data_IF_379112278104
#
_entry.id   IF_379112278104
#
_cell.length_a   1.000
_cell.length_b   1.000
_cell.length_c   1.000
_cell.angle_alpha   90.00
_cell.angle_beta   90.00
_cell.angle_gamma   90.00
#
_symmetry.space_group_name_H-M   'P 1'
#
loop_
_entity.id
_entity.type
_entity.pdbx_description
1 polymer ?
#
# COMPACT_ATOMS: atom_id res chain seq x y z
N UNK A 1 9.49 25.77 -17.08
CA UNK A 1 8.08 25.57 -16.83
C UNK A 1 8.25 25.91 -15.73
N UNK A 2 6.58 26.56 -15.66
CA UNK A 2 6.65 27.28 -14.07
C UNK A 2 6.29 26.29 -13.26
N UNK A 3 6.63 25.86 -12.00
CA UNK A 3 6.42 24.46 -11.02
C UNK A 3 4.38 24.81 -11.28
N UNK A 4 3.50 23.78 -11.27
CA UNK A 4 2.32 24.28 -10.80
C UNK A 4 1.85 23.70 -9.55
N UNK A 5 1.59 25.29 -9.22
CA UNK A 5 1.71 25.24 -7.55
C UNK A 5 -0.24 25.63 -7.55
N UNK A 6 -0.97 24.75 -6.71
CA UNK A 6 -1.95 24.70 -6.31
C UNK A 6 -2.06 26.30 -5.43
N UNK A 7 -2.61 27.01 -5.43
CA UNK A 7 -3.15 28.12 -4.34
C UNK A 7 -3.23 27.44 -2.64
N UNK A 8 -2.77 28.65 -1.70
CA UNK A 8 -2.55 28.15 -0.75
C UNK A 8 -4.22 27.69 -0.01
N UNK A 9 -5.05 28.74 -0.46
CA UNK A 9 -6.66 28.33 0.06
C UNK A 9 -7.01 27.09 -0.70
N UNK A 10 -6.66 26.13 -1.53
CA UNK A 10 -6.85 25.16 -2.30
C UNK A 10 -6.51 23.96 -1.46
N UNK A 11 -4.91 24.15 -1.15
CA UNK A 11 -4.06 23.21 -0.77
C UNK A 11 -4.88 23.17 1.22
N UNK A 12 -5.12 23.96 1.64
CA UNK A 12 -5.42 24.17 2.88
C UNK A 12 -7.24 23.39 2.80
N UNK A 13 -7.92 23.41 2.09
CA UNK A 13 -9.52 22.86 1.98
C UNK A 13 -9.23 21.62 1.69
N UNK A 14 -7.99 21.01 0.54
CA UNK A 14 -7.87 19.74 0.60
C UNK A 14 -7.21 19.27 2.17
N UNK A 15 -6.51 19.46 2.98
CA UNK A 15 -5.76 18.71 3.29
C UNK A 15 -6.78 18.86 5.07
N UNK A 16 -7.69 20.20 5.53
CA UNK A 16 -8.85 19.80 6.07
C UNK A 16 -9.42 18.78 6.14
N UNK A 17 -10.34 18.68 4.88
CA UNK A 17 -11.30 17.37 4.83
C UNK A 17 -10.03 15.81 4.75
N UNK A 18 -8.62 16.14 4.51
CA UNK A 18 -7.87 15.27 4.57
C UNK A 18 -7.87 14.47 6.37
N UNK A 19 -7.57 15.60 6.97
CA UNK A 19 -7.40 15.61 8.45
C UNK A 19 -8.66 15.30 9.32
N UNK A 20 -9.60 15.76 8.90
CA UNK A 20 -11.33 15.00 9.22
C UNK A 20 -11.68 14.45 8.96
N UNK A 21 -10.87 13.50 8.43
CA UNK A 21 -11.39 11.89 7.59
C UNK A 21 -10.93 11.29 8.62
N UNK A 22 -9.24 12.04 8.68
CA UNK A 22 -8.77 10.78 9.71
C UNK A 22 -8.88 10.91 11.50
N UNK A 23 -9.66 12.37 11.62
CA UNK A 23 -9.89 12.52 13.28
C UNK A 23 -11.17 11.39 13.16
N UNK A 24 -12.02 11.25 12.36
CA UNK A 24 -13.55 10.43 12.23
C UNK A 24 -13.09 8.86 12.25
N UNK A 25 -12.04 8.64 11.39
CA UNK A 25 -11.68 7.33 11.17
C UNK A 25 -11.12 6.87 12.84
N UNK A 26 -10.24 7.62 13.51
CA UNK A 26 -9.19 7.41 14.53
C UNK A 26 -10.75 7.06 15.88
N UNK A 27 -11.90 8.00 15.25
CA UNK A 27 -13.10 7.49 16.51
C UNK A 27 -13.55 5.82 16.42
N UNK A 28 -13.55 5.40 15.35
CA UNK A 28 -14.16 4.05 14.91
C UNK A 28 -15.12 4.35 13.92
N UNK A 29 -15.36 5.31 13.41
CA UNK A 29 -16.40 5.78 12.59
C UNK A 29 -16.25 5.70 11.10
N UNK A 30 -16.11 4.44 10.83
CA UNK A 30 -15.17 4.24 9.21
C UNK A 30 -16.33 4.25 8.25
N UNK A 31 -17.73 4.90 8.27
CA UNK A 31 -19.02 4.98 7.03
C UNK A 31 -18.72 7.01 6.79
N UNK A 32 -18.52 7.67 8.56
CA UNK A 32 -18.39 8.92 8.40
C UNK A 32 -16.99 9.82 8.14
N UNK A 33 -16.15 8.40 8.36
CA UNK A 33 -14.80 9.06 7.31
C UNK A 33 -14.98 8.89 5.75
N UNK A 34 -15.19 7.74 5.77
CA UNK A 34 -15.26 7.65 4.16
C UNK A 34 -16.46 8.65 3.70
N UNK A 35 -17.56 9.30 3.93
CA UNK A 35 -18.13 10.29 3.44
C UNK A 35 -17.37 11.50 3.16
N UNK A 36 -16.41 11.92 3.91
CA UNK A 36 -15.73 12.63 4.09
C UNK A 36 -14.60 12.85 3.35
N UNK A 37 -13.96 11.76 3.00
CA UNK A 37 -13.06 10.99 1.86
C UNK A 37 -13.57 11.08 0.97
N UNK A 38 -14.25 10.40 0.43
CA UNK A 38 -15.26 10.33 -0.72
C UNK A 38 -15.44 11.84 -1.52
N UNK A 39 -16.01 12.82 -0.35
CA UNK A 39 -15.80 14.21 -1.01
C UNK A 39 -14.51 14.71 -1.35
N UNK A 40 -13.20 14.39 -0.62
CA UNK A 40 -12.02 14.54 -0.63
C UNK A 40 -11.65 14.20 -1.75
N UNK A 41 -11.88 13.01 -2.29
CA UNK A 41 -11.67 11.96 -3.79
C UNK A 41 -11.78 13.48 -4.77
N UNK A 42 -13.53 13.48 -4.56
CA UNK A 42 -14.51 14.34 -5.78
C UNK A 42 -13.19 15.73 -6.10
N UNK A 43 -13.31 16.32 -4.85
CA UNK A 43 -12.36 17.47 -4.74
C UNK A 43 -10.80 17.59 -5.38
N UNK A 44 -10.52 16.58 -5.63
CA UNK A 44 -8.96 16.02 -5.42
C UNK A 44 -8.95 16.27 -7.48
N UNK A 45 -10.36 14.87 -7.89
CA UNK A 45 -10.40 15.18 -9.24
C UNK A 45 -10.83 16.71 -9.95
N UNK A 46 -11.48 17.32 -9.35
CA UNK A 46 -11.93 18.49 -9.84
C UNK A 46 -10.97 19.31 -9.82
N UNK A 47 -9.86 19.47 -9.12
CA UNK A 47 -8.53 20.44 -9.07
C UNK A 47 -7.80 19.82 -9.96
N UNK A 48 -7.33 18.10 -9.88
CA UNK A 48 -6.92 17.72 -11.47
C UNK A 48 -7.65 18.25 -12.92
N UNK A 49 -8.56 18.43 -13.18
CA UNK A 49 -9.24 18.96 -14.12
C UNK A 49 -8.80 20.24 -14.03
N UNK A 50 -9.17 21.43 -13.33
CA UNK A 50 -9.45 22.63 -13.07
C UNK A 50 -7.45 23.02 -13.76
N UNK A 51 -6.52 21.88 -12.70
CA UNK A 51 -4.92 22.55 -13.22
C UNK A 51 -4.48 21.63 -14.32
N UNK A 52 -5.54 20.92 -15.02
CA UNK A 52 -4.68 20.17 -16.71
C UNK A 52 -4.01 19.15 -15.79
N UNK A 53 -3.92 18.44 -14.48
CA UNK A 53 -3.14 17.33 -13.85
C UNK A 53 -3.57 16.16 -14.41
N UNK A 54 -3.34 15.50 -15.08
CA UNK A 54 -3.46 14.13 -15.99
C UNK A 54 -3.34 13.35 -14.82
N UNK A 55 -1.83 13.43 -14.15
CA UNK A 55 -1.99 11.90 -13.67
C UNK A 55 -1.70 11.90 -11.56
N UNK A 56 -2.05 11.11 -10.88
CA UNK A 56 -2.06 11.47 -9.22
C UNK A 56 -0.90 11.69 -8.80
N UNK A 57 0.36 11.43 -9.61
CA UNK A 57 1.72 11.42 -9.23
C UNK A 57 1.99 12.95 -9.42
N UNK A 58 1.42 13.60 -10.04
CA UNK A 58 2.00 14.91 -10.40
C UNK A 58 0.54 15.79 -9.77
N UNK A 59 -0.30 15.09 -8.95
CA UNK A 59 -1.13 16.08 -8.25
C UNK A 59 -0.08 15.96 -6.73
N UNK A 60 -0.04 14.82 -6.73
CA UNK A 60 0.86 14.52 -4.78
C UNK A 60 2.40 15.33 -5.33
N UNK A 61 2.01 15.27 -5.79
CA UNK A 61 3.50 16.57 -5.66
C UNK A 61 3.44 17.77 -5.77
N UNK A 62 1.85 18.39 -6.70
CA UNK A 62 1.79 19.90 -6.60
C UNK A 62 1.15 19.96 -4.99
N UNK A 63 0.52 19.21 -4.33
CA UNK A 63 -0.50 19.46 -3.05
C UNK A 63 0.89 19.18 -1.67
N UNK A 64 1.14 20.35 -1.11
CA UNK A 64 2.05 20.26 0.36
C UNK A 64 1.41 20.19 1.42
N UNK A 65 0.36 19.02 1.53
CA UNK A 65 -0.21 18.72 3.01
C UNK A 65 0.16 17.94 4.23
N UNK A 66 -0.38 17.95 5.42
CA UNK A 66 0.41 17.44 6.03
C UNK A 66 0.84 15.60 5.64
N UNK A 67 -0.31 15.21 4.56
CA UNK A 67 -0.23 13.68 4.33
C UNK A 67 0.10 13.66 2.78
N UNK A 68 0.30 13.13 2.19
CA UNK A 68 0.68 12.77 0.77
C UNK A 68 -0.79 12.02 0.42
N UNK A 69 -1.15 12.44 -0.92
CA UNK A 69 -2.54 12.10 -1.65
C UNK A 69 -2.01 10.05 -2.21
N UNK A 70 -0.74 10.25 -1.80
CA UNK A 70 -0.41 8.46 -1.95
C UNK A 70 -0.47 7.86 -1.03
N UNK A 71 0.00 8.19 0.24
CA UNK A 71 -0.27 7.23 1.48
C UNK A 71 -1.97 7.33 1.72
N UNK A 72 -2.70 8.81 2.06
CA UNK A 72 -3.74 8.72 1.72
C UNK A 72 -5.02 7.79 1.51
N UNK A 73 -4.70 7.69 0.18
CA UNK A 73 -5.43 7.02 -0.78
C UNK A 73 -5.74 5.24 -0.26
N UNK A 74 -4.14 4.90 0.11
CA UNK A 74 -4.39 3.55 0.58
C UNK A 74 -5.15 3.56 2.46
N UNK A 75 -4.97 4.80 3.02
CA UNK A 75 -5.85 4.62 4.08
C UNK A 75 -7.19 4.79 4.03
N UNK A 76 -7.57 5.59 2.69
CA UNK A 76 -9.01 5.62 2.11
C UNK A 76 -9.47 4.34 1.76
N UNK A 77 -9.09 3.51 1.00
CA UNK A 77 -9.23 1.88 0.88
C UNK A 77 -9.26 1.29 2.08
N UNK A 78 -8.31 1.40 2.42
CA UNK A 78 -8.68 0.64 4.12
C UNK A 78 -10.22 0.68 4.98
N UNK A 79 -10.45 2.25 4.92
CA UNK A 79 -11.64 2.44 5.85
C UNK A 79 -12.83 2.36 4.47
N UNK A 80 -12.49 2.58 3.59
CA UNK A 80 -13.53 2.02 2.66
C UNK A 80 -13.90 0.37 2.68
N UNK A 81 -12.70 -0.63 3.24
CA UNK A 81 -13.28 -1.76 2.94
C UNK A 81 -13.97 -1.97 4.32
N UNK A 82 -13.15 -1.34 5.64
CA UNK A 82 -13.80 -0.92 7.09
C UNK A 82 -15.54 -0.64 6.93
N UNK A 83 -15.43 0.47 6.12
CA UNK A 83 -17.13 0.58 6.30
C UNK A 83 -17.45 -0.16 5.44
N UNK A 84 -17.19 -0.82 4.36
CA UNK A 84 -18.27 -2.21 3.76
C UNK A 84 -18.65 -3.65 4.76
N UNK A 85 -17.43 -3.39 6.06
CA UNK A 85 -18.28 -4.63 6.86
C UNK A 85 -19.29 -3.85 7.23
N UNK A 86 -19.50 -3.26 7.68
CA UNK A 86 -20.98 -2.22 8.13
C UNK A 86 -22.21 -1.88 7.20
N UNK A 87 -21.66 -1.45 5.86
CA UNK A 87 -22.65 -0.99 4.96
C UNK A 87 -22.52 -1.84 3.72
N UNK A 88 -23.16 -2.51 2.84
CA UNK A 88 -22.80 -2.79 1.76
C UNK A 88 -22.88 -1.76 0.19
N UNK A 89 -23.61 -1.22 0.79
CA UNK A 89 -23.69 0.29 -0.13
C UNK A 89 -22.36 0.52 -0.63
N UNK A 90 -21.56 0.44 0.54
CA UNK A 90 -19.82 1.36 0.28
C UNK A 90 -19.24 0.48 -1.15
N UNK A 91 -19.70 -0.67 -1.50
CA UNK A 91 -19.27 -1.30 -2.51
C UNK A 91 -18.85 -0.88 -3.62
N UNK A 92 -20.16 0.40 -4.03
CA UNK A 92 -19.83 0.88 -5.46
C UNK A 92 -18.83 2.21 -5.30
N UNK A 93 -18.59 2.43 -4.14
CA UNK A 93 -17.67 3.60 -3.76
C UNK A 93 -16.63 2.87 -3.95
N UNK A 94 -16.32 2.04 -3.23
CA UNK A 94 -15.07 1.16 -3.63
C UNK A 94 -14.49 1.13 -4.45
N UNK A 95 -15.44 0.54 -5.50
CA UNK A 95 -14.96 0.39 -6.79
C UNK A 95 -14.79 1.31 -7.71
N UNK A 96 -15.39 2.46 -7.70
CA UNK A 96 -15.35 3.74 -8.50
C UNK A 96 -13.94 4.47 -7.67
N UNK A 97 -13.85 4.43 -6.67
CA UNK A 97 -12.32 5.24 -6.24
C UNK A 97 -11.18 4.71 -6.80
N UNK A 98 -11.44 2.98 -6.53
CA UNK A 98 -10.10 2.32 -6.98
C UNK A 98 -9.90 2.51 -8.15
N UNK A 99 -10.77 2.38 -9.40
CA UNK A 99 -10.76 2.44 -10.52
C UNK A 99 -10.34 3.93 -10.89
N UNK A 100 -10.91 4.48 -10.81
CA UNK A 100 -10.46 6.01 -11.23
C UNK A 100 -8.98 6.34 -10.29
N UNK A 101 -8.70 6.12 -9.19
CA UNK A 101 -7.22 5.94 -8.75
C UNK A 101 -6.19 5.20 -10.04
N UNK A 102 -6.61 4.52 -10.28
CA UNK A 102 -5.83 3.26 -11.39
C UNK A 102 -5.78 3.90 -12.92
N UNK A 103 -7.19 4.88 -13.31
CA UNK A 103 -6.88 5.45 -14.40
C UNK A 103 -5.86 6.06 -14.27
N UNK A 104 -6.38 7.01 -13.30
CA UNK A 104 -5.37 8.75 -13.55
C UNK A 104 -4.22 8.20 -12.98
N UNK A 105 -3.48 6.84 -12.83
CA UNK A 105 -1.89 6.28 -12.26
C UNK A 105 -0.98 6.16 -13.34
N UNK A 106 0.21 6.76 -13.44
CA UNK A 106 0.87 6.31 -14.80
C UNK A 106 1.93 4.83 -14.03
N UNK A 107 1.68 4.42 -13.33
CA UNK A 107 3.05 3.21 -12.35
C UNK A 107 1.39 2.36 -12.34
N UNK A 108 1.29 1.58 -12.99
CA UNK A 108 -0.01 0.36 -12.80
C UNK A 108 0.40 -0.51 -11.60
N UNK A 109 1.53 -1.08 -11.94
CA UNK A 109 2.18 -1.51 -11.20
C UNK A 109 2.42 -1.98 -9.88
N UNK A 110 2.84 -0.18 -9.30
CA UNK A 110 2.59 -0.18 -8.40
C UNK A 110 1.85 -0.64 -6.90
N UNK A 111 2.11 -0.82 -5.87
CA UNK A 111 1.82 -1.39 -4.93
C UNK A 111 0.16 -0.80 -4.49
N UNK A 112 0.02 0.66 -4.37
CA UNK A 112 -0.99 1.12 -4.20
C UNK A 112 -2.00 0.36 -5.25
N UNK A 113 -1.71 0.69 -6.67
CA UNK A 113 -2.33 -0.20 -7.99
C UNK A 113 -2.40 -1.30 -7.97
N UNK A 114 -1.87 -2.03 -7.43
CA UNK A 114 -1.90 -3.42 -7.18
C UNK A 114 -3.32 -3.78 -6.18
N UNK A 115 -2.98 -3.28 -4.62
CA UNK A 115 -3.97 -3.33 -4.27
C UNK A 115 -5.31 -2.91 -4.32
N UNK A 116 -5.46 -1.92 -4.64
CA UNK A 116 -6.52 -0.92 -5.52
C UNK A 116 -7.14 -2.44 -6.59
N UNK A 117 -6.43 -3.12 -7.43
CA UNK A 117 -7.20 -3.98 -8.66
C UNK A 117 -7.70 -4.87 -7.75
N UNK A 118 -7.48 -6.02 -6.25
CA UNK A 118 -7.50 -6.68 -5.91
C UNK A 118 -8.73 -6.48 -4.60
N UNK A 119 -8.94 -4.99 -4.85
CA UNK A 119 -9.26 -5.15 -3.30
C UNK A 119 -11.06 -4.71 -4.25
N UNK A 120 -11.24 -3.84 -5.67
CA UNK A 120 -12.17 -3.96 -6.98
C UNK A 120 -12.69 -5.62 -7.02
N UNK A 121 -11.70 -6.16 -6.80
CA UNK A 121 -12.20 -7.83 -6.84
C UNK A 121 -12.95 -8.44 -5.85
N UNK A 122 -12.37 -7.82 -4.40
CA UNK A 122 -13.17 -8.14 -3.18
C UNK A 122 -14.19 -7.76 -3.28
N UNK A 123 -14.66 -6.65 -3.66
CA UNK A 123 -15.68 -5.38 -3.39
C UNK A 123 -16.85 -6.35 -4.17
N UNK A 124 -16.79 -6.93 -5.61
CA UNK A 124 -17.87 -7.97 -6.29
C UNK A 124 -18.36 -9.00 -5.48
N UNK A 125 -17.07 -9.79 -4.97
CA UNK A 125 -17.71 -10.74 -3.98
C UNK A 125 -18.73 -10.39 -2.78
N UNK A 126 -18.30 -9.28 -2.72
CA UNK A 126 -19.11 -8.39 -1.29
C UNK A 126 -20.48 -8.26 -1.62
N UNK A 127 -20.81 -7.96 -3.24
CA UNK A 127 -21.70 -7.91 -4.10
C UNK A 127 -22.77 -9.10 -3.68
N UNK A 128 -21.96 -9.97 -4.16
CA UNK A 128 -22.72 -11.39 -4.58
C UNK A 128 -22.37 -11.42 -5.93
N UNK A 129 -21.62 -10.61 -6.25
CA UNK A 129 -21.15 -10.74 -8.01
C UNK A 129 -19.76 -11.70 -8.19
N UNK A 130 -19.82 -13.12 -7.74
CA UNK A 130 -19.19 -13.74 -7.30
C UNK A 130 -18.27 -13.78 -8.98
N UNK A 131 -18.68 -14.12 -10.06
CA UNK A 131 -18.58 -14.29 -11.44
C UNK A 131 -17.14 -13.47 -12.00
N UNK A 132 -17.89 -12.00 -11.62
CA UNK A 132 -16.98 -10.98 -11.50
C UNK A 132 -15.88 -11.01 -11.00
N UNK A 133 -15.64 -10.78 -10.01
CA UNK A 133 -14.60 -11.26 -8.50
C UNK A 133 -13.59 -11.91 -9.07
N UNK A 134 -14.26 -13.32 -9.43
CA UNK A 134 -13.44 -14.30 -10.10
C UNK A 134 -12.61 -14.32 -10.80
N UNK A 135 -13.59 -13.69 -12.09
CA UNK A 135 -12.47 -13.31 -13.37
C UNK A 135 -10.92 -12.15 -13.07
N UNK A 136 -11.52 -11.29 -12.16
CA UNK A 136 -10.69 -9.96 -11.75
C UNK A 136 -9.25 -10.68 -11.00
N UNK A 137 -9.63 -11.79 -10.11
CA UNK A 137 -8.52 -12.09 -9.26
C UNK A 137 -7.84 -13.12 -10.02
N UNK A 138 -7.91 -14.05 -11.37
CA UNK A 138 -8.04 -15.14 -11.86
C UNK A 138 -7.22 -13.90 -13.17
N UNK A 139 -7.56 -13.21 -13.51
CA UNK A 139 -7.18 -12.42 -14.55
C UNK A 139 -5.93 -11.71 -13.71
N UNK A 140 -5.81 -11.19 -12.64
CA UNK A 140 -4.76 -10.43 -11.52
C UNK A 140 -3.35 -11.39 -11.81
N UNK A 141 -4.01 -12.64 -11.12
CA UNK A 141 -2.84 -13.89 -10.74
C UNK A 141 -2.06 -14.20 -11.65
N UNK A 142 -2.73 -14.20 -13.12
CA UNK A 142 -1.79 -14.46 -14.44
C UNK A 142 -0.91 -13.06 -14.98
N UNK A 143 -1.21 -12.27 -14.90
CA UNK A 143 -1.06 -10.52 -15.00
C UNK A 143 0.65 -10.54 -13.59
N UNK A 144 0.17 -10.72 -12.69
CA UNK A 144 1.08 -10.81 -11.70
C UNK A 144 1.42 -11.99 -10.82
N UNK A 145 1.85 -13.26 -11.29
CA UNK A 145 1.56 -14.32 -10.62
C UNK A 145 2.82 -14.65 -9.73
N UNK A 146 3.55 -13.89 -9.73
CA UNK A 146 4.68 -13.58 -7.95
C UNK A 146 4.12 -12.60 -6.80
N UNK A 147 2.69 -12.32 -7.27
CA UNK A 147 2.05 -10.85 -6.15
C UNK A 147 1.61 -11.80 -5.25
N UNK A 148 2.21 -12.70 -3.93
CA UNK A 148 1.44 -13.47 -3.05
C UNK A 148 -0.01 -13.12 -2.31
N UNK A 149 0.28 -11.67 -2.39
CA UNK A 149 -1.23 -11.04 -1.56
C UNK A 149 -2.47 -11.15 -2.76
N UNK A 150 -2.06 -11.40 -4.07
CA UNK A 150 -3.17 -11.65 -5.34
C UNK A 150 -3.65 -13.05 -4.99
N UNK A 151 -2.44 -14.24 -4.84
CA UNK A 151 -2.90 -15.49 -4.29
C UNK A 151 -3.92 -15.58 -3.04
N UNK A 152 -3.34 -14.82 -2.18
CA UNK A 152 -4.25 -15.12 -0.73
C UNK A 152 -5.33 -14.06 -0.65
N UNK A 153 -5.44 -13.13 -1.74
CA UNK A 153 -7.39 -12.37 -1.31
C UNK A 153 -7.72 -12.96 -1.64
N UNK A 154 -7.22 -13.68 -3.61
CA UNK A 154 -8.30 -14.36 -3.72
C UNK A 154 -9.24 -15.48 -3.11
N UNK A 155 -7.56 -16.50 -2.32
CA UNK A 155 -8.43 -17.66 -1.85
C UNK A 155 -9.44 -17.11 -0.61
N UNK A 156 -9.07 -16.15 -0.31
CA UNK A 156 -9.90 -15.69 1.06
C UNK A 156 -11.43 -15.35 0.83
N UNK A 157 -11.57 -15.12 -0.19
CA UNK A 157 -13.04 -15.37 -1.01
C UNK A 157 -13.60 -16.15 -0.45
N UNK A 158 -13.13 -17.44 -0.74
CA UNK A 158 -13.90 -19.01 -0.50
C UNK A 158 -13.26 -19.34 0.90
N UNK A 159 -12.16 -18.77 1.81
CA UNK A 159 -11.87 -19.58 2.92
C UNK A 159 -12.75 -19.47 4.10
N UNK A 160 -11.49 -19.18 5.05
CA UNK A 160 -12.41 -19.16 6.70
C UNK A 160 -13.08 -17.69 6.71
N UNK A 161 -12.71 -16.85 6.19
CA UNK A 161 -13.54 -15.59 6.67
C UNK A 161 -14.52 -15.29 5.59
N UNK A 162 -14.43 -15.98 4.52
CA UNK A 162 -15.13 -16.19 3.39
C UNK A 162 -17.01 -15.86 3.64
N UNK A 163 -17.93 -14.98 3.20
CA UNK A 163 -19.20 -14.73 3.09
C UNK A 163 -19.74 -16.67 2.39
N UNK A 164 -20.90 -16.45 3.80
CA UNK A 164 -21.35 -17.93 3.84
C UNK A 164 -21.21 -18.63 2.84
N UNK A 165 -22.59 -18.01 1.65
CA UNK A 165 -22.30 -18.53 0.41
C UNK A 165 -21.15 -19.16 -0.69
N UNK A 166 -20.31 -18.37 -0.02
CA UNK A 166 -18.82 -18.54 -0.45
C UNK A 166 -17.81 -19.18 -0.40
N UNK A 167 -18.59 -20.04 1.02
CA UNK A 167 -17.36 -20.99 1.26
C UNK A 167 -16.85 -22.08 0.14
N UNK A 168 -15.88 -22.31 0.27
CA UNK A 168 -15.61 -23.38 -0.24
C UNK A 168 -13.96 -23.59 0.19
N UNK A 169 -14.00 -24.51 1.15
CA UNK A 169 -12.28 -24.72 1.15
C UNK A 169 -11.07 -25.71 0.48
N UNK A 170 -11.93 -26.40 -0.29
CA UNK A 170 -11.28 -26.64 -1.34
C UNK A 170 -10.56 -25.99 -2.32
N UNK A 171 -11.60 -24.80 -2.81
CA UNK A 171 -10.75 -24.05 -3.85
C UNK A 171 -9.89 -23.27 -3.12
N UNK A 172 -10.06 -22.92 -1.80
CA UNK A 172 -9.25 -21.65 -1.45
C UNK A 172 -7.87 -22.10 -1.12
N UNK A 173 -7.93 -23.88 -0.57
CA UNK A 173 -6.50 -24.57 -0.73
C UNK A 173 -5.93 -24.40 -2.10
N UNK A 174 -6.68 -24.87 -3.42
CA UNK A 174 -6.34 -25.43 -4.83
C UNK A 174 -5.84 -23.94 -5.16
N UNK A 175 -6.02 -22.68 -4.82
CA UNK A 175 -5.89 -21.42 -5.31
C UNK A 175 -4.41 -21.25 -4.21
N UNK A 176 -4.08 -21.28 -3.19
CA UNK A 176 -2.61 -20.83 -2.27
C UNK A 176 -1.70 -22.03 -2.70
N UNK A 177 -2.11 -23.56 -2.81
CA UNK A 177 -1.18 -24.14 -3.87
C UNK A 177 -0.92 -23.60 -5.43
N UNK A 178 -1.61 -23.74 -6.24
CA UNK A 178 -1.06 -23.19 -7.34
C UNK A 178 -0.10 -21.66 -6.88
N UNK A 179 -0.71 -20.91 -6.00
CA UNK A 179 0.73 -19.73 -5.72
C UNK A 179 1.75 -19.91 -5.80
N UNK A 180 1.98 -21.59 -4.76
CA UNK A 180 3.16 -22.00 -4.11
C UNK A 180 3.83 -22.74 -4.97
N UNK A 181 3.62 -23.21 -6.30
CA UNK A 181 4.17 -23.31 -7.39
C UNK A 181 5.09 -22.51 -8.34
N UNK A 182 4.23 -21.10 -7.80
CA UNK A 182 4.62 -20.12 -8.70
C UNK A 182 6.54 -19.87 -8.55
N UNK A 183 7.93 -20.08 -9.09
CA UNK A 183 8.78 -19.53 -9.15
C UNK A 183 8.62 -18.07 -8.70
N UNK A 184 9.71 -17.66 -7.91
CA UNK A 184 10.14 -16.50 -7.17
C UNK A 184 9.05 -15.57 -6.68
N UNK A 185 7.51 -17.11 -6.28
CA UNK A 185 6.50 -16.02 -5.66
C UNK A 185 6.98 -15.36 -4.53
N UNK A 186 6.30 -14.02 -4.59
CA UNK A 186 6.70 -12.80 -3.39
C UNK A 186 5.51 -13.35 -2.10
N UNK A 187 5.66 -12.84 -0.81
CA UNK A 187 5.40 -12.96 0.50
C UNK A 187 4.89 -14.74 0.74
N UNK A 188 6.00 -15.63 0.53
CA UNK A 188 5.70 -17.23 0.33
C UNK A 188 5.26 -17.52 1.70
N UNK A 189 6.07 -16.86 2.67
CA UNK A 189 5.54 -16.90 3.81
C UNK A 189 4.19 -17.10 4.57
N UNK A 190 3.52 -15.65 3.91
CA UNK A 190 2.37 -15.37 4.40
C UNK A 190 1.60 -16.78 3.76
N UNK A 191 2.04 -16.32 2.28
CA UNK A 191 0.96 -17.52 1.31
C UNK A 191 1.09 -19.02 2.08
N UNK A 192 2.03 -19.99 2.89
CA UNK A 192 2.11 -21.02 3.30
C UNK A 192 1.49 -20.58 5.25
N UNK A 193 1.40 -19.73 5.64
CA UNK A 193 0.91 -19.42 6.72
C UNK A 193 -0.71 -19.22 6.91
N UNK A 194 -1.10 -18.66 5.53
CA UNK A 194 -2.58 -18.98 5.49
C UNK A 194 -3.18 -20.38 4.83
N UNK A 195 -2.63 -20.82 3.56
CA UNK A 195 -2.47 -21.78 3.88
C UNK A 195 -2.62 -23.10 4.93
N UNK A 196 -1.67 -22.56 6.07
CA UNK A 196 -1.42 -23.80 7.34
C UNK A 196 -2.80 -23.14 8.05
N UNK A 197 -3.32 -21.98 8.04
CA UNK A 197 -4.53 -21.75 8.95
C UNK A 197 -5.91 -22.06 8.44
N UNK A 198 -5.90 -22.53 6.86
CA UNK A 198 -7.14 -22.95 6.54
C UNK A 198 -7.11 -24.61 6.87
N UNK A 199 -5.83 -25.08 6.34
CA UNK A 199 -6.05 -26.63 6.67
C UNK A 199 -6.05 -26.68 8.16
N UNK A 200 -5.95 -25.99 9.34
CA UNK A 200 -6.03 -26.13 10.69
C UNK A 200 -7.79 -25.96 10.79
N UNK A 201 -8.45 -24.75 10.13
CA UNK A 201 -10.03 -24.46 10.06
C UNK A 201 -10.65 -25.45 9.48
N UNK A 202 -9.94 -26.47 8.90
CA UNK A 202 -10.66 -27.33 8.05
C UNK A 202 -10.61 -28.73 9.10
N UNK A 203 -9.91 -28.84 10.04
CA UNK A 203 -9.16 -30.06 10.85
C UNK A 203 -8.73 -31.23 10.06
N UNK A 204 -7.63 -30.77 8.98
CA UNK A 204 -6.50 -30.81 8.44
C UNK A 204 -5.43 -31.66 9.00
N UNK A 205 -5.17 -31.56 10.15
CA UNK A 205 -3.82 -31.58 11.41
C UNK A 205 -3.24 -32.12 10.64
N UNK A 206 -2.63 -32.94 10.11
CA UNK A 206 -1.57 -33.86 9.20
C UNK A 206 -0.74 -32.56 8.42
N UNK A 207 -2.06 -32.13 7.38
CA UNK A 207 -1.51 -31.58 6.45
C UNK A 207 -0.98 -30.05 7.50
N UNK A 208 -1.58 -29.60 8.14
CA UNK A 208 -1.48 -28.27 8.89
C UNK A 208 -0.04 -28.18 9.33
N UNK A 209 -0.02 -29.33 10.05
CA UNK A 209 1.87 -29.71 10.37
C UNK A 209 2.70 -29.53 9.41
N UNK A 210 2.63 -30.59 8.24
CA UNK A 210 3.46 -30.32 6.73
C UNK A 210 3.88 -28.95 6.56
N UNK A 211 2.61 -28.11 6.50
CA UNK A 211 2.75 -26.77 6.09
C UNK A 211 3.79 -26.33 7.13
N UNK A 212 3.45 -26.34 8.20
CA UNK A 212 4.30 -26.03 9.60
C UNK A 212 5.47 -25.71 9.42
N UNK A 213 6.02 -27.24 9.12
CA UNK A 213 7.25 -27.14 8.76
C UNK A 213 7.65 -25.95 7.82
N UNK A 214 7.31 -25.92 6.48
CA UNK A 214 8.04 -25.53 5.19
C UNK A 214 7.58 -23.94 5.53
N UNK A 215 6.64 -23.21 6.96
CA UNK A 215 6.29 -21.78 7.49
C UNK A 215 7.75 -21.79 7.90
N UNK A 216 8.33 -22.55 8.81
CA UNK A 216 9.68 -22.26 9.58
C UNK A 216 10.94 -22.30 8.57
N UNK A 217 11.20 -23.34 7.24
CA UNK A 217 11.74 -22.91 6.77
C UNK A 217 11.80 -22.13 6.31
N UNK A 218 11.01 -21.37 5.38
CA UNK A 218 10.66 -19.90 4.96
C UNK A 218 11.43 -18.82 5.69
N UNK A 219 10.76 -18.90 7.14
CA UNK A 219 11.09 -17.79 8.44
C UNK A 219 12.73 -17.73 8.27
N UNK A 220 13.14 -19.31 8.39
CA UNK A 220 14.19 -19.11 8.41
C UNK A 220 15.02 -18.36 7.29
N UNK A 221 14.56 -18.31 5.85
CA UNK A 221 15.52 -18.36 4.92
C UNK A 221 15.21 -16.70 4.84
N UNK A 222 13.97 -15.69 5.13
CA UNK A 222 13.98 -14.76 5.05
C UNK A 222 14.41 -13.67 6.34
N UNK A 223 14.99 -14.76 7.40
CA UNK A 223 15.99 -13.52 8.24
C UNK A 223 17.11 -13.92 7.84
N UNK A 224 17.89 -15.02 7.47
CA UNK A 224 19.05 -14.81 6.71
C UNK A 224 19.19 -14.15 5.19
N UNK A 225 17.92 -13.66 4.80
CA UNK A 225 18.11 -12.60 3.15
C UNK A 225 17.94 -10.91 3.93
N UNK A 226 16.99 -10.56 5.21
CA UNK A 226 17.08 -9.58 5.91
C UNK A 226 18.66 -9.49 6.53
N UNK A 227 19.27 -10.18 7.01
CA UNK A 227 20.89 -10.33 7.92
C UNK A 227 21.67 -10.01 6.42
N UNK A 228 21.51 -10.69 5.42
CA UNK A 228 22.12 -9.89 4.14
C UNK A 228 21.95 -9.00 3.69
N UNK A 229 21.38 -8.44 3.80
CA UNK A 229 20.96 -6.88 3.09
C UNK A 229 21.21 -6.14 4.22
N UNK A 230 21.05 -6.23 5.45
CA UNK A 230 21.34 -5.39 6.24
C UNK A 230 22.94 -5.13 6.27
N UNK A 231 23.46 -6.26 6.25
CA UNK A 231 24.82 -6.41 5.83
C UNK A 231 25.52 -5.74 4.89
N UNK A 232 25.13 -5.74 3.87
CA UNK A 232 24.79 -4.99 2.14
C UNK A 232 24.76 -3.48 2.43
N UNK A 233 23.34 -3.24 3.19
CA UNK A 233 22.91 -1.16 3.32
C UNK A 233 24.81 -0.77 4.19
N UNK A 234 25.27 -1.71 4.99
CA UNK A 234 25.53 -0.88 5.86
C UNK A 234 27.39 -1.01 5.54
N UNK A 235 27.58 -1.82 4.36
CA UNK A 235 28.96 -1.61 3.79
C UNK A 235 28.74 -0.49 2.92
N UNK A 236 27.36 -0.18 2.03
CA UNK A 236 27.28 0.75 1.37
C UNK A 236 27.17 2.30 1.78
N UNK A 237 27.04 1.93 3.45
CA UNK A 237 27.02 3.80 3.87
C UNK A 237 28.55 3.58 4.43
N UNK A 238 28.74 2.46 4.97
CA UNK A 238 30.57 3.08 4.93
C UNK A 238 31.42 3.26 3.90
N UNK A 239 31.55 3.01 2.81
CA UNK A 239 31.76 3.40 1.70
C UNK A 239 31.46 4.64 0.97
N UNK A 240 30.19 5.52 1.88
CA UNK A 240 29.78 6.79 1.53
C UNK A 240 30.29 7.44 2.15
N UNK A 241 30.44 7.12 3.67
CA UNK A 241 30.97 7.75 4.82
C UNK A 241 32.42 8.29 4.46
N UNK A 242 33.51 7.92 3.79
CA UNK A 242 34.48 8.07 3.09
C UNK A 242 34.50 9.17 2.18
N UNK A 243 33.61 9.24 1.96
CA UNK A 243 33.35 10.74 0.61
C UNK A 243 33.37 11.84 1.57
N UNK A 244 32.68 12.06 2.50
CA UNK A 244 32.48 13.15 3.78
C UNK A 244 34.43 13.03 4.13
N UNK A 245 35.14 13.75 3.26
CA UNK A 245 36.32 14.28 3.89
C UNK A 245 35.80 14.91 4.39
N UNK A 246 35.40 15.58 5.57
CA UNK A 246 35.44 16.62 6.43
C UNK A 246 36.33 17.75 5.81
N UNK A 247 35.85 18.37 4.68
CA UNK A 247 36.39 19.80 3.95
C UNK A 247 36.69 20.71 4.61
N UNK A 248 38.43 20.73 5.55
CA UNK A 248 38.57 21.47 6.52
C UNK A 248 38.59 22.45 6.35
N UNK A 249 37.58 23.42 7.39
CA UNK A 249 36.79 24.64 6.66
C UNK A 249 38.13 25.66 6.98
N UNK A 250 38.55 26.10 5.70
CA UNK A 250 39.50 26.91 6.05
C UNK A 250 39.70 28.12 7.33
N UNK A 251 40.53 28.07 7.75
CA UNK A 251 40.78 29.60 9.46
C UNK A 251 40.80 30.74 9.03
N UNK A 252 40.63 31.35 7.77
CA UNK A 252 40.27 32.13 7.06
C UNK A 252 39.20 32.69 6.55
N UNK A 253 38.17 31.19 5.76
CA UNK A 253 37.10 31.58 5.24
C UNK A 253 35.59 31.67 5.84
N UNK A 254 35.21 32.43 5.07
CA UNK A 254 33.73 33.00 6.03
C UNK A 254 33.17 32.15 6.79
N UNK A 255 32.55 32.06 8.03
CA UNK A 255 32.19 31.41 9.20
C UNK A 255 30.87 30.53 8.35
N UNK A 256 30.31 29.43 8.62
CA UNK A 256 29.40 28.80 7.93
C UNK A 256 27.72 29.56 8.63
N UNK A 257 28.26 29.78 9.70
CA UNK A 257 27.05 30.54 10.93
C UNK A 257 25.96 31.49 10.39
N UNK A 258 26.41 31.90 9.20
CA UNK A 258 26.20 33.51 9.00
C UNK A 258 26.22 34.71 9.53
N UNK A 259 27.76 34.28 10.53
CA UNK A 259 27.91 35.83 11.08
C UNK A 259 28.59 36.71 10.68
N UNK A 260 29.48 36.26 9.30
CA UNK A 260 30.10 37.64 8.30
C UNK A 260 31.30 37.49 8.82
N UNK A 261 32.02 36.50 9.76
CA UNK A 261 33.27 36.74 10.33
C UNK A 261 34.07 35.43 9.62
N UNK A 262 35.54 35.66 9.81
CA UNK A 262 36.19 34.74 9.24
C UNK A 262 36.11 33.65 10.43
N UNK A 263 36.06 32.27 9.97
CA UNK A 263 35.98 30.70 10.56
C UNK A 263 36.70 30.88 12.03
N UNK A 264 38.32 31.07 12.12
CA UNK A 264 38.83 31.42 13.21
C UNK A 264 38.69 32.31 14.25
N UNK A 265 37.72 33.30 13.89
CA UNK A 265 37.05 34.17 14.39
C UNK A 265 35.86 34.23 15.07
N UNK A 266 34.92 33.23 14.97
CA UNK A 266 33.81 32.66 14.93
C UNK A 266 33.47 30.95 15.68
N UNK A 267 32.90 30.54 14.98
CA UNK A 267 32.85 28.99 15.29
C UNK A 267 34.40 28.08 15.33
N UNK A 268 35.25 28.49 14.69
CA UNK A 268 37.07 27.72 15.14
C UNK A 268 37.60 28.19 15.85
N UNK A 269 36.98 28.87 16.91
CA UNK A 269 37.88 29.29 18.31
C UNK A 269 37.60 27.99 18.90
#
# INVERSE_FOLDING_TARGET
>A
MDSLNLTDKLQHELDELMQRGYTISSSGDSVSACTVWSELWKRILETMERYKIEYIEDMDKAFHGLQSIYNWSTDFETELGNALRKDKSIAQTRINFCNEYISKSRKKDDFNNLVKRRMVAESYFELGKVEEGEKLYSEFVREYPTDGWGWINWSDQYGLFANKENKNGEKAISILEAGLEIEGLKDRYDVLERLRNLYDGLDMKQKAKEIQQEVQGQKMKDKGQQLSDIRFINKKVNQSSNTISNKKIGRNAPCPCGSGKKYKKCCGK
#
